data_IF_404427778782
#
_entry.id   IF_404427778782
#
_cell.length_a   1.000
_cell.length_b   1.000
_cell.length_c   1.000
_cell.angle_alpha   90.00
_cell.angle_beta   90.00
_cell.angle_gamma   90.00
#
_symmetry.space_group_name_H-M   'P 1'
#
loop_
_entity.id
_entity.type
_entity.pdbx_description
1 polymer ?
#
# COMPACT_ATOMS: atom_id res chain seq x y z
N UNK A 1 -4.13 12.17 6.67
CA UNK A 1 -2.68 12.61 5.59
C UNK A 1 -3.24 12.55 4.30
N UNK A 2 -3.56 13.54 3.10
CA UNK A 2 -3.71 13.19 2.17
C UNK A 2 -3.24 12.16 1.35
N UNK A 3 -2.59 11.91 1.30
CA UNK A 3 -1.80 10.55 0.85
C UNK A 3 -2.18 9.41 1.30
N UNK A 4 -2.65 9.39 2.14
CA UNK A 4 -3.44 7.59 2.64
C UNK A 4 -4.23 8.19 2.28
N UNK A 5 -5.27 8.92 2.64
CA UNK A 5 -6.65 8.84 1.43
C UNK A 5 -6.39 8.43 0.36
N UNK A 6 -5.76 8.88 -0.64
CA UNK A 6 -5.33 8.58 -1.71
C UNK A 6 -5.18 7.13 -2.10
N UNK A 7 -4.16 6.60 -1.50
CA UNK A 7 -3.68 5.34 -1.38
C UNK A 7 -4.65 4.22 -1.36
N UNK A 8 -5.86 4.74 -0.45
CA UNK A 8 -6.81 3.40 0.12
C UNK A 8 -8.02 3.92 -0.95
N UNK A 9 -8.52 4.79 -1.56
CA UNK A 9 -8.74 4.98 -2.49
C UNK A 9 -8.58 4.53 -4.20
N UNK A 10 -7.26 4.09 -4.32
CA UNK A 10 -6.75 3.69 -5.10
C UNK A 10 -7.02 1.77 -5.15
N UNK A 11 -6.49 0.99 -6.30
CA UNK A 11 -6.39 -0.22 -6.57
C UNK A 11 -5.33 -0.89 -5.47
N UNK A 12 -4.83 -0.16 -5.06
CA UNK A 12 -3.59 -0.53 -3.87
C UNK A 12 -3.76 -0.77 -2.63
N UNK A 13 -4.88 0.29 -1.97
CA UNK A 13 -5.68 0.49 -1.54
C UNK A 13 -6.82 -0.72 -0.90
N UNK A 14 -7.47 -1.55 -1.94
CA UNK A 14 -8.13 -2.54 -2.24
C UNK A 14 -7.54 -3.71 -1.51
N UNK A 15 -6.11 -3.68 -2.60
CA UNK A 15 -5.23 -4.91 -1.72
C UNK A 15 -4.49 -5.14 -0.34
N UNK A 16 -4.43 -3.35 -0.11
CA UNK A 16 -4.14 -3.71 1.68
C UNK A 16 -5.49 -4.02 2.06
N UNK A 17 -6.78 -3.75 1.78
CA UNK A 17 -7.84 -3.91 3.16
C UNK A 17 -7.86 -5.74 2.44
N UNK A 18 -7.95 -6.02 1.15
CA UNK A 18 -7.94 -7.71 1.14
C UNK A 18 -6.84 -8.47 2.58
N UNK A 19 -5.47 -8.12 2.57
CA UNK A 19 -4.65 -8.75 3.38
C UNK A 19 -5.12 -7.96 4.77
N UNK A 20 -5.47 -6.97 5.13
CA UNK A 20 -6.56 -6.70 6.59
C UNK A 20 -7.16 -7.72 6.80
N UNK A 21 -8.14 -7.49 5.99
CA UNK A 21 -9.24 -8.93 5.95
C UNK A 21 -8.75 -10.28 6.17
N UNK A 22 -7.69 -10.76 5.58
CA UNK A 22 -7.20 -12.30 6.01
C UNK A 22 -6.35 -12.23 7.00
N UNK A 23 -6.06 -10.98 7.50
CA UNK A 23 -6.00 -10.57 8.81
C UNK A 23 -7.02 -10.87 9.93
N UNK A 24 -7.93 -10.35 9.79
CA UNK A 24 -9.02 -10.73 10.59
C UNK A 24 -9.57 -12.40 10.58
N UNK A 25 -9.74 -12.90 9.11
CA UNK A 25 -9.90 -14.05 9.07
C UNK A 25 -9.32 -14.76 10.10
N UNK A 26 -8.09 -14.36 10.48
CA UNK A 26 -7.14 -15.09 11.42
C UNK A 26 -7.71 -14.92 12.53
N UNK A 27 -8.39 -14.35 13.02
CA UNK A 27 -9.06 -14.32 14.64
C UNK A 27 -8.57 -12.92 14.81
N UNK A 28 -7.71 -11.99 14.10
CA UNK A 28 -7.21 -10.52 14.70
C UNK A 28 -8.52 -10.17 14.51
N UNK A 29 -8.48 -9.02 16.19
CA UNK A 29 -9.41 -7.88 16.20
C UNK A 29 -8.83 -6.54 15.15
N UNK A 30 -9.90 -5.53 14.41
CA UNK A 30 -9.48 -4.66 13.14
C UNK A 30 -8.23 -4.00 13.43
N UNK A 31 -8.11 -3.30 14.95
CA UNK A 31 -7.18 -2.62 14.50
C UNK A 31 -5.82 -3.99 14.61
N UNK A 32 -5.64 -5.02 15.11
CA UNK A 32 -5.00 -6.10 15.17
C UNK A 32 -4.11 -6.67 13.32
N UNK A 33 -5.43 -6.58 12.85
CA UNK A 33 -4.90 -6.73 11.71
C UNK A 33 -4.77 -5.98 10.34
N UNK A 34 -5.43 -4.31 10.92
CA UNK A 34 -4.46 -3.43 9.82
C UNK A 34 -2.93 -3.24 10.87
N UNK A 35 -2.67 -3.15 11.88
CA UNK A 35 -1.16 -4.07 12.17
C UNK A 35 -0.41 -4.40 11.26
N UNK A 36 -0.79 -5.80 11.91
CA UNK A 36 -0.38 -6.52 11.12
C UNK A 36 0.07 -7.00 9.49
N UNK A 37 -1.11 -6.43 8.83
CA UNK A 37 -0.97 -5.85 7.60
C UNK A 37 -0.24 -4.62 7.08
N UNK A 38 0.33 -3.65 7.86
CA UNK A 38 0.66 -2.78 7.77
C UNK A 38 2.16 -3.04 8.09
N UNK A 39 2.63 -4.35 8.48
CA UNK A 39 3.76 -4.57 8.87
C UNK A 39 4.46 -5.50 8.33
N UNK A 40 3.52 -6.36 7.26
CA UNK A 40 3.71 -7.12 6.22
C UNK A 40 3.99 -6.57 4.86
N UNK A 41 3.32 -5.08 5.17
CA UNK A 41 3.36 -4.45 3.68
C UNK A 41 4.76 -3.70 3.97
N UNK A 42 5.18 -3.39 5.37
CA UNK A 42 6.34 -3.10 5.65
C UNK A 42 7.53 -3.83 5.23
N UNK A 43 6.93 -5.08 5.38
CA UNK A 43 8.28 -5.87 4.93
C UNK A 43 8.61 -6.43 3.65
N UNK A 44 7.50 -6.08 3.06
CA UNK A 44 7.85 -6.57 1.46
C UNK A 44 8.54 -6.00 0.74
N UNK A 45 9.15 -5.87 -0.14
CA UNK A 45 10.25 -4.57 -0.64
C UNK A 45 10.03 -4.94 -2.60
N UNK A 46 9.84 -3.61 -2.49
CA UNK A 46 9.49 -3.28 -4.62
C UNK A 46 10.33 -4.13 -5.04
N UNK A 47 10.34 -4.69 -5.74
CA UNK A 47 11.15 -5.62 -6.95
C UNK A 47 11.20 -4.88 -8.22
N UNK A 48 12.22 -5.68 -9.07
CA UNK A 48 12.11 -5.01 -10.50
C UNK A 48 11.02 -4.69 -11.50
N UNK A 49 9.88 -6.01 -11.12
CA UNK A 49 9.24 -5.84 -12.37
C UNK A 49 7.92 -4.24 -11.88
N UNK A 50 7.57 -4.58 -10.93
CA UNK A 50 6.77 -3.13 -9.58
C UNK A 50 7.68 -2.00 -10.57
N UNK A 51 9.14 -1.97 -10.50
CA UNK A 51 9.72 -1.03 -10.17
C UNK A 51 9.24 -0.13 -11.67
N UNK A 52 9.43 -1.04 -12.62
CA UNK A 52 9.55 -0.80 -13.83
C UNK A 52 7.85 -0.24 -14.68
N UNK A 53 6.84 -0.90 -13.58
CA UNK A 53 5.70 -0.66 -13.97
C UNK A 53 5.28 0.65 -13.56
N UNK A 54 5.70 1.19 -12.43
CA UNK A 54 4.86 2.00 -11.42
C UNK A 54 6.18 3.49 -11.34
N UNK A 55 7.05 3.11 -11.53
CA UNK A 55 8.06 4.28 -11.67
C UNK A 55 8.84 4.26 -9.77
N UNK A 56 8.51 3.16 -9.15
CA UNK A 56 8.38 3.95 -7.96
C UNK A 56 10.37 2.85 -7.77
N UNK A 57 10.78 3.39 -7.02
CA UNK A 57 12.25 3.03 -7.01
C UNK A 57 12.49 1.41 -5.99
N UNK A 58 13.46 0.38 -6.22
CA UNK A 58 13.21 -0.59 -5.80
C UNK A 58 14.13 -0.12 -4.88
N UNK A 59 13.60 -1.36 -3.78
CA UNK A 59 14.08 -1.83 -2.55
C UNK A 59 13.34 -1.12 -1.04
N UNK A 60 12.45 -0.01 -1.65
CA UNK A 60 11.12 0.58 -0.77
C UNK A 60 10.52 -0.36 -0.13
N UNK A 61 9.92 -0.05 0.87
CA UNK A 61 9.17 -1.21 1.24
C UNK A 61 7.81 -0.83 0.40
N UNK A 62 6.62 -1.86 0.25
CA UNK A 62 5.73 -1.84 -0.49
C UNK A 62 4.51 -0.76 -0.08
N UNK A 63 4.18 -0.59 1.16
CA UNK A 63 3.52 0.33 1.74
C UNK A 63 4.00 1.92 1.62
N UNK A 64 5.25 2.05 1.84
CA UNK A 64 5.95 3.52 1.30
C UNK A 64 6.12 3.74 0.06
N UNK A 65 6.15 2.62 -0.75
CA UNK A 65 6.26 2.87 -2.12
C UNK A 65 4.66 3.10 -3.07
N UNK A 66 4.11 1.93 -2.49
CA UNK A 66 2.26 2.54 -3.07
C UNK A 66 1.75 3.66 -2.36
N UNK A 67 2.25 4.33 -1.51
CA UNK A 67 1.54 5.43 -1.21
C UNK A 67 2.37 6.90 -1.40
N UNK A 68 3.14 6.90 -1.95
CA UNK A 68 4.19 8.02 -2.87
C UNK A 68 3.34 7.56 -4.10
N UNK A 69 3.62 6.41 -4.93
CA UNK A 69 3.07 6.52 -5.78
C UNK A 69 1.46 6.77 -5.87
N UNK A 70 0.63 6.98 -5.22
CA UNK A 70 -0.78 6.90 -5.53
C UNK A 70 -0.91 8.64 -5.11
N UNK A 71 -0.01 9.51 -4.65
CA UNK A 71 0.24 10.57 -4.24
C UNK A 71 0.20 11.50 -5.67
N UNK A 72 1.91 10.72 -5.93
CA UNK A 72 2.41 11.55 -7.14
C UNK A 72 1.25 11.44 -8.48
N UNK A 73 0.49 10.17 -8.77
CA UNK A 73 -0.09 9.80 -9.45
C UNK A 73 -1.83 10.56 -9.62
N UNK A 74 -2.40 10.76 -8.53
CA UNK A 74 -3.49 12.25 -8.18
C UNK A 74 -2.58 12.79 -8.25
N UNK A 75 -2.00 13.78 -8.24
CA UNK A 75 -1.56 15.29 -8.73
C UNK A 75 -1.22 15.11 -10.42
N UNK A 76 -0.95 14.30 -10.65
CA UNK A 76 -0.62 14.28 -12.20
C UNK A 76 -2.30 14.26 -13.09
N UNK A 77 -2.91 13.48 -12.53
CA UNK A 77 -4.28 13.57 -12.93
C UNK A 77 -4.87 15.12 -12.72
N UNK A 78 -4.66 15.81 -11.74
CA UNK A 78 -5.36 17.08 -11.21
C UNK A 78 -4.63 18.27 -11.90
N UNK A 79 -3.34 18.08 -12.78
CA UNK A 79 -3.26 18.90 -13.54
C UNK A 79 -3.34 18.85 -15.05
#
# INVERSE_FOLDING_TARGET
LESVRVFLDSRHGRHFADDVLNQQHASHALADAINAATQQWMGWTIGRLTSKQYGIPRGLPYLTGFVIHCEIAEESLAA
#
